data_IF_271460413899
#
_entry.id   IF_271460413899
#
_cell.length_a   1.000
_cell.length_b   1.000
_cell.length_c   1.000
_cell.angle_alpha   90.00
_cell.angle_beta   90.00
_cell.angle_gamma   90.00
#
_symmetry.space_group_name_H-M   'P 1'
#
loop_
_entity.id
_entity.type
_entity.pdbx_description
1 polymer ?
#
# COMPACT_ATOMS: atom_id res chain seq x y z
N UNK A 1 -4.20 0.36 -14.80
CA UNK A 1 -5.00 -0.35 -13.83
C UNK A 1 -5.18 0.48 -12.63
N UNK A 2 -5.73 0.79 -12.08
CA UNK A 2 -5.98 1.17 -10.95
C UNK A 2 -6.55 0.80 -9.36
N UNK A 3 -6.53 0.54 -8.16
CA UNK A 3 -7.14 -0.23 -7.26
C UNK A 3 -7.25 0.91 -6.19
N UNK A 4 -8.70 0.73 -5.72
CA UNK A 4 -8.62 1.31 -4.29
C UNK A 4 -8.49 0.78 -3.07
N UNK A 5 -8.07 1.56 -2.21
CA UNK A 5 -7.87 0.45 -0.72
C UNK A 5 -8.55 1.71 0.34
N UNK A 6 -9.40 1.23 1.10
CA UNK A 6 -10.17 1.70 1.82
C UNK A 6 -9.86 1.36 3.21
N UNK A 7 -9.63 2.36 4.24
CA UNK A 7 -9.39 1.99 5.43
C UNK A 7 -10.72 1.71 6.51
N UNK A 8 -10.33 1.40 7.26
CA UNK A 8 -11.87 1.45 8.44
C UNK A 8 -11.84 2.56 8.70
N UNK A 9 -11.67 3.61 9.09
CA UNK A 9 -12.09 4.73 9.25
C UNK A 9 -12.82 5.56 8.04
N UNK A 10 -12.87 4.80 6.93
CA UNK A 10 -12.96 5.60 5.65
C UNK A 10 -12.44 6.41 4.74
N UNK A 11 -11.14 6.70 5.35
CA UNK A 11 -10.22 7.44 4.30
C UNK A 11 -10.02 6.43 2.94
N UNK A 12 -9.76 6.85 2.01
CA UNK A 12 -9.89 5.82 0.44
C UNK A 12 -8.76 6.84 -0.45
N UNK A 13 -7.27 5.84 -0.69
CA UNK A 13 -6.42 6.49 -1.95
C UNK A 13 -7.01 5.07 -3.25
N UNK A 14 -6.25 5.74 -3.85
CA UNK A 14 -6.53 5.19 -5.40
C UNK A 14 -4.41 4.61 -5.90
N UNK A 15 -4.23 3.39 -6.24
CA UNK A 15 -2.70 3.47 -5.97
C UNK A 15 -3.32 2.58 -7.31
N UNK A 16 -1.59 2.52 -8.47
CA UNK A 16 -1.67 1.66 -9.41
C UNK A 16 -1.31 0.35 -8.88
N UNK A 17 -2.21 -0.41 -9.55
CA UNK A 17 -2.31 -2.04 -9.41
C UNK A 17 -1.09 -2.50 -9.55
N UNK A 18 -0.02 -2.16 -10.62
CA UNK A 18 1.34 -2.66 -10.23
C UNK A 18 1.87 -2.45 -8.96
N UNK A 19 2.16 -0.93 -8.08
CA UNK A 19 2.10 -0.64 -6.78
C UNK A 19 1.89 -1.85 -5.81
N UNK A 20 0.12 -1.85 -6.04
CA UNK A 20 -0.50 -2.61 -4.65
C UNK A 20 -0.17 -4.24 -4.63
N UNK A 21 0.27 -4.73 -6.00
CA UNK A 21 0.79 -6.20 -6.55
C UNK A 21 2.22 -6.21 -5.80
N UNK A 22 2.70 -5.69 -5.50
CA UNK A 22 4.06 -5.78 -4.62
C UNK A 22 3.95 -6.32 -3.11
N UNK A 23 2.58 -5.67 -2.55
CA UNK A 23 2.40 -5.97 -1.66
C UNK A 23 1.68 -7.69 -1.86
N UNK A 24 1.97 -8.60 -0.64
CA UNK A 24 1.47 -9.86 -1.01
C UNK A 24 0.26 -9.91 -0.57
N UNK A 25 0.04 -9.29 0.80
CA UNK A 25 -1.27 -9.10 1.12
C UNK A 25 -2.33 -8.64 0.52
N UNK A 26 -2.14 -7.63 -0.36
CA UNK A 26 -2.84 -6.98 -1.27
C UNK A 26 -3.13 -7.43 -2.30
N UNK A 27 -1.91 -7.89 -2.83
CA UNK A 27 -2.27 -8.97 -4.27
C UNK A 27 -2.95 -10.11 -3.50
N UNK A 28 -2.95 -10.95 -2.40
CA UNK A 28 -4.02 -11.78 -2.09
C UNK A 28 -5.18 -11.56 -2.16
N UNK A 29 -5.93 -10.12 -1.36
CA UNK A 29 -6.71 -9.61 -1.96
C UNK A 29 -7.52 -9.71 -3.13
N UNK A 30 -6.89 -8.71 -4.32
CA UNK A 30 -7.26 -9.05 -5.21
C UNK A 30 -6.90 -9.59 -5.89
N UNK A 31 -6.27 -10.90 -5.78
CA UNK A 31 -6.23 -12.24 -6.75
C UNK A 31 -7.10 -13.13 -6.50
N UNK A 32 -7.92 -12.98 -4.85
CA UNK A 32 -8.95 -13.18 -4.21
C UNK A 32 -10.40 -13.24 -4.32
N UNK A 33 -10.50 -11.79 -4.68
CA UNK A 33 -11.78 -10.98 -5.28
C UNK A 33 -12.42 -11.68 -6.83
N UNK A 34 -11.24 -12.34 -7.76
CA UNK A 34 -11.38 -13.03 -9.26
C UNK A 34 -12.78 -13.24 -9.14
N UNK A 35 -13.29 -14.06 -8.37
CA UNK A 35 -14.63 -14.53 -8.28
C UNK A 35 -15.87 -13.83 -7.75
N UNK A 36 -15.62 -12.07 -7.64
CA UNK A 36 -16.69 -11.87 -7.47
C UNK A 36 -16.88 -10.57 -8.50
N UNK A 37 -17.52 -9.54 -8.66
CA UNK A 37 -18.31 -8.51 -9.31
C UNK A 37 -17.21 -7.79 -9.87
N UNK A 38 -16.64 -7.31 -10.66
CA UNK A 38 -15.46 -6.50 -11.12
C UNK A 38 -15.58 -4.94 -10.72
N UNK A 39 -16.96 -4.65 -9.92
CA UNK A 39 -16.37 -3.38 -9.02
C UNK A 39 -15.67 -3.88 -7.86
N UNK A 40 -16.49 -4.98 -7.33
CA UNK A 40 -15.21 -5.17 -5.95
C UNK A 40 -13.69 -5.68 -6.39
N UNK A 41 -13.62 -6.05 -7.57
CA UNK A 41 -12.16 -6.79 -8.12
C UNK A 41 -10.82 -5.32 -8.24
N UNK A 42 -11.40 -4.37 -8.06
CA UNK A 42 -10.43 -2.90 -8.06
C UNK A 42 -10.72 -2.39 -6.63
N UNK A 43 -11.01 -2.67 -5.92
CA UNK A 43 -11.46 -2.21 -4.16
C UNK A 43 -10.69 -3.42 -2.95
N UNK A 44 -10.16 -3.19 -2.48
CA UNK A 44 -9.22 -3.59 -0.93
C UNK A 44 -9.68 -2.55 0.01
N UNK A 45 -10.21 -3.72 0.86
CA UNK A 45 -10.59 -2.62 2.53
C UNK A 45 -9.20 -3.39 3.09
N UNK A 46 -8.74 -2.61 3.94
CA UNK A 46 -8.40 -2.70 4.94
C UNK A 46 -8.35 -2.52 6.28
N UNK A 47 -8.18 -3.02 7.48
CA UNK A 47 -8.79 -2.94 8.74
C UNK A 47 -8.19 -1.50 9.55
N UNK A 48 -6.88 -1.30 8.80
CA UNK A 48 -5.67 -0.20 9.67
C UNK A 48 -6.89 1.56 9.67
N UNK A 49 -6.40 2.30 10.41
CA UNK A 49 -6.61 3.55 10.00
C UNK A 49 -6.19 3.94 9.26
N UNK A 50 -7.07 4.90 8.30
CA UNK A 50 -6.55 6.21 7.22
C UNK A 50 -4.98 6.71 7.57
N UNK A 51 -4.15 6.93 8.62
CA UNK A 51 -2.87 7.50 8.29
C UNK A 51 -2.00 6.43 8.37
N UNK A 52 -2.73 4.92 8.90
CA UNK A 52 -1.70 3.55 8.66
C UNK A 52 -1.52 3.24 7.31
N UNK A 53 -2.58 2.89 6.52
CA UNK A 53 -2.96 2.95 4.92
C UNK A 53 -2.24 4.03 4.22
N UNK A 54 -2.11 5.02 4.34
CA UNK A 54 -0.92 6.28 3.70
C UNK A 54 0.26 6.34 3.83
N UNK A 55 0.59 5.31 5.15
CA UNK A 55 1.74 4.88 5.07
C UNK A 55 2.25 3.93 4.14
N UNK A 56 1.54 3.19 4.59
CA UNK A 56 1.88 1.75 3.95
C UNK A 56 1.33 1.69 2.43
N UNK A 57 0.99 2.71 1.54
CA UNK A 57 0.90 3.06 0.64
C UNK A 57 1.66 3.66 0.05
N UNK A 58 2.16 4.81 0.91
CA UNK A 58 3.64 5.58 0.82
C UNK A 58 4.99 4.69 0.88
N UNK A 59 4.69 3.83 0.96
CA UNK A 59 5.89 2.93 1.17
C UNK A 59 5.91 1.86 0.16
N UNK A 60 4.79 1.29 -0.40
CA UNK A 60 5.02 0.74 -1.20
C UNK A 60 4.92 1.18 -3.09
N UNK A 61 4.84 2.83 -3.03
CA UNK A 61 5.30 3.47 -4.22
C UNK A 61 6.69 3.92 -3.86
N UNK A 62 7.40 4.34 -2.69
CA UNK A 62 9.08 4.32 -2.41
C UNK A 62 9.40 3.19 -2.85
N UNK A 63 8.58 2.00 -2.36
CA UNK A 63 9.63 0.51 -2.78
C UNK A 63 9.77 0.70 -4.38
N UNK A 64 8.91 0.74 -5.12
CA UNK A 64 8.38 0.36 -6.36
C UNK A 64 9.36 1.42 -7.24
N UNK A 65 9.72 2.92 -6.78
CA UNK A 65 10.55 3.46 -7.16
C UNK A 65 12.02 3.47 -7.09
N UNK A 66 12.46 2.55 -5.83
CA UNK A 66 13.82 2.63 -5.63
C UNK A 66 14.41 0.81 -5.76
N UNK A 67 13.30 0.04 -6.49
CA UNK A 67 13.37 -1.30 -6.53
C UNK A 67 14.43 -1.36 -7.64
N UNK A 68 14.84 -0.36 -8.92
CA UNK A 68 15.46 -0.87 -9.71
C UNK A 68 16.86 0.36 -9.99
N UNK A 69 16.94 0.60 -8.85
CA UNK A 69 17.78 1.88 -9.15
C UNK A 69 18.97 1.43 -8.57
N UNK A 70 19.82 2.10 -9.20
CA UNK A 70 21.58 1.43 -9.61
C UNK A 70 22.15 1.96 -7.77
N UNK A 71 22.85 1.11 -7.73
CA UNK A 71 23.88 1.38 -5.98
C UNK A 71 24.68 2.28 -6.13
N UNK A 72 24.81 3.64 -6.59
CA UNK A 72 25.31 5.11 -6.63
C UNK A 72 24.35 5.91 -6.35
N UNK A 73 22.90 5.74 -6.20
CA UNK A 73 21.93 6.85 -6.05
C UNK A 73 21.63 6.74 -4.45
N UNK A 74 22.10 7.90 -3.94
CA UNK A 74 21.69 7.81 -2.28
C UNK A 74 20.27 7.79 -2.48
N UNK A 75 19.76 6.94 -1.55
CA UNK A 75 17.97 6.38 -1.25
C UNK A 75 17.58 6.98 -0.14
N UNK A 76 16.78 7.79 0.10
CA UNK A 76 16.18 8.59 1.17
C UNK A 76 15.92 7.24 2.58
N UNK A 77 16.04 7.39 3.06
CA UNK A 77 15.39 6.33 4.32
C UNK A 77 13.96 6.82 4.71
N UNK A 78 13.03 5.86 4.44
CA UNK A 78 11.87 5.78 4.69
C UNK A 78 11.29 5.72 6.10
N UNK A 79 12.20 5.71 6.92
CA UNK A 79 11.38 5.53 8.42
C UNK A 79 11.73 6.82 9.41
N UNK A 80 12.17 7.96 8.31
CA UNK A 80 12.36 9.16 8.79
C UNK A 80 10.90 10.10 8.18
N UNK A 81 10.35 9.61 7.72
CA UNK A 81 8.74 9.79 6.75
C UNK A 81 7.56 9.13 7.92
N UNK A 82 8.38 8.40 8.78
CA UNK A 82 6.76 8.11 9.52
C UNK A 82 6.97 8.40 10.75
N UNK A 83 5.68 8.96 11.44
CA UNK A 83 5.85 9.57 13.08
C UNK A 83 5.34 8.43 14.27
N UNK A 84 6.75 8.74 14.99
CA UNK A 84 6.91 7.90 16.03
C UNK A 84 5.34 7.10 16.58
N UNK A 85 4.08 7.54 16.58
CA UNK A 85 3.23 7.34 17.15
C UNK A 85 2.34 6.20 16.48
N UNK A 86 2.92 5.96 15.03
CA UNK A 86 2.26 4.93 14.08
C UNK A 86 3.10 4.03 13.80
N UNK A 87 4.15 4.12 13.90
CA UNK A 87 5.37 3.23 13.38
C UNK A 87 5.32 1.93 13.56
N UNK A 88 4.53 1.30 14.70
CA UNK A 88 4.33 0.15 15.34
C UNK A 88 3.23 -0.59 14.63
N UNK A 89 2.28 0.44 14.15
CA UNK A 89 1.22 0.25 13.35
C UNK A 89 1.46 -0.16 12.02
N UNK A 90 2.29 0.71 11.64
CA UNK A 90 2.82 0.69 10.20
C UNK A 90 3.53 -0.60 9.83
N UNK A 91 4.27 -0.91 10.99
CA UNK A 91 5.75 -2.50 10.60
C UNK A 91 4.65 -3.34 11.02
N UNK A 92 3.50 -3.83 11.59
CA UNK A 92 2.48 -4.96 12.15
C UNK A 92 1.63 -5.27 10.59
N UNK A 93 1.69 -4.13 9.82
CA UNK A 93 0.46 -3.86 8.42
C UNK A 93 1.35 -4.72 7.23
#
# INVERSE_FOLDING_TARGET
>A
EWVRIVSSDGYSCVVSRAAAMRSGTLKNMLDTEANFSEAERQTCHLQERGIVVEKVVEYLLYKTTYENTPAKVDIPDFFERIQPEIALEVCVS
#
